data_IF_437716017373
#
_entry.id   IF_437716017373
#
_cell.length_a   1.000
_cell.length_b   1.000
_cell.length_c   1.000
_cell.angle_alpha   90.00
_cell.angle_beta   90.00
_cell.angle_gamma   90.00
#
_symmetry.space_group_name_H-M   'P 1'
#
loop_
_entity.id
_entity.type
_entity.pdbx_description
1 polymer ?
#
# COMPACT_ATOMS: atom_id res chain seq x y z
N UNK A 1 -20.78 -9.74 -5.37
CA UNK A 1 -21.63 -10.77 -4.42
C UNK A 1 -22.11 -10.08 -3.35
N UNK A 2 -23.37 -10.24 -3.41
CA UNK A 2 -24.50 -9.55 -2.56
C UNK A 2 -24.98 -10.63 -1.52
N UNK A 3 -24.35 -11.18 -0.21
CA UNK A 3 -24.16 -12.13 0.79
C UNK A 3 -25.13 -11.27 1.66
N UNK A 4 -26.10 -11.50 2.45
CA UNK A 4 -26.93 -11.36 3.32
C UNK A 4 -27.18 -12.18 4.58
N UNK A 5 -26.76 -12.06 5.86
CA UNK A 5 -26.80 -13.44 6.64
C UNK A 5 -27.82 -12.02 7.90
N UNK A 6 -28.76 -13.82 8.29
CA UNK A 6 -29.48 -13.36 9.38
C UNK A 6 -28.90 -14.10 10.95
N UNK A 7 -28.92 -13.13 12.10
CA UNK A 7 -28.71 -14.10 13.29
C UNK A 7 -30.35 -14.24 13.75
N UNK A 8 -30.67 -15.46 13.73
CA UNK A 8 -31.53 -15.80 14.82
C UNK A 8 -31.37 -15.50 16.25
N UNK A 9 -32.48 -15.40 16.91
CA UNK A 9 -31.94 -15.61 18.43
C UNK A 9 -32.40 -16.30 19.10
N UNK A 10 -30.99 -16.95 20.22
CA UNK A 10 -30.95 -18.05 21.13
C UNK A 10 -32.24 -18.05 21.73
N UNK A 11 -32.45 -19.85 21.86
CA UNK A 11 -32.07 -20.93 21.20
C UNK A 11 -32.49 -21.52 19.89
N UNK A 12 -33.63 -20.51 19.10
CA UNK A 12 -33.67 -20.56 18.22
C UNK A 12 -32.82 -21.15 17.02
N UNK A 13 -33.58 -22.60 16.39
CA UNK A 13 -32.85 -23.06 14.84
C UNK A 13 -33.80 -22.65 14.07
N UNK A 14 -33.49 -22.35 12.51
CA UNK A 14 -34.13 -22.11 11.14
C UNK A 14 -35.91 -22.87 11.50
N UNK A 15 -35.48 -24.37 11.92
CA UNK A 15 -36.95 -24.86 11.90
C UNK A 15 -38.05 -24.57 13.18
N UNK A 16 -37.17 -24.75 14.32
CA UNK A 16 -38.00 -24.15 15.79
C UNK A 16 -38.60 -22.62 15.33
N UNK A 17 -37.82 -21.71 15.15
CA UNK A 17 -38.32 -20.47 14.62
C UNK A 17 -39.43 -20.41 13.98
N UNK A 18 -39.35 -21.03 12.51
CA UNK A 18 -40.30 -21.05 11.55
C UNK A 18 -41.63 -21.76 12.28
N UNK A 19 -41.38 -22.64 13.05
CA UNK A 19 -42.57 -23.19 13.48
C UNK A 19 -43.25 -22.47 14.88
N UNK A 20 -42.53 -21.67 15.82
CA UNK A 20 -43.14 -20.65 16.78
C UNK A 20 -43.37 -19.35 16.32
N UNK A 21 -43.22 -18.89 14.79
CA UNK A 21 -43.79 -17.99 14.16
C UNK A 21 -44.88 -17.94 13.03
N UNK A 22 -45.38 -17.06 12.89
CA UNK A 22 -46.07 -17.08 11.73
C UNK A 22 -45.47 -16.70 10.43
N UNK A 23 -45.70 -17.39 9.07
CA UNK A 23 -44.85 -16.49 8.03
C UNK A 23 -44.54 -15.20 7.62
N UNK A 24 -45.12 -14.60 7.97
CA UNK A 24 -45.36 -13.00 8.18
C UNK A 24 -44.60 -12.35 8.74
N UNK A 25 -44.19 -13.13 10.11
CA UNK A 25 -43.73 -13.02 11.40
C UNK A 25 -42.18 -13.37 11.42
N UNK A 26 -42.13 -14.25 10.25
CA UNK A 26 -40.35 -14.67 9.68
C UNK A 26 -40.12 -13.83 8.75
N UNK A 27 -40.75 -13.26 8.02
CA UNK A 27 -39.77 -12.05 6.39
C UNK A 27 -39.87 -10.90 6.98
N UNK A 28 -40.59 -10.45 8.39
CA UNK A 28 -40.72 -9.52 8.76
C UNK A 28 -38.86 -9.24 9.98
N UNK A 29 -39.02 -10.61 10.64
CA UNK A 29 -37.93 -10.39 11.62
C UNK A 29 -36.43 -10.62 10.28
N UNK A 30 -36.75 -11.50 9.44
CA UNK A 30 -35.55 -11.29 7.93
C UNK A 30 -34.92 -10.02 7.60
N UNK A 31 -36.22 -9.20 7.21
CA UNK A 31 -35.97 -7.69 6.74
C UNK A 31 -35.08 -6.76 7.72
N UNK A 32 -35.63 -7.03 9.27
CA UNK A 32 -35.45 -6.25 10.28
C UNK A 32 -34.04 -6.50 10.76
N UNK A 33 -33.96 -7.90 10.37
CA UNK A 33 -32.30 -8.49 11.07
C UNK A 33 -31.48 -8.86 10.00
N UNK A 34 -31.44 -8.60 8.66
CA UNK A 34 -30.21 -9.06 7.68
C UNK A 34 -29.88 -7.76 7.79
N UNK A 35 -28.18 -8.51 7.57
CA UNK A 35 -26.90 -7.76 7.74
C UNK A 35 -26.13 -7.92 6.86
N UNK A 36 -25.45 -7.10 6.34
CA UNK A 36 -24.44 -7.37 5.16
C UNK A 36 -23.18 -8.48 5.84
N UNK A 37 -22.87 -9.54 4.59
CA UNK A 37 -21.95 -10.62 5.44
C UNK A 37 -20.13 -10.50 5.56
N UNK A 38 -19.96 -9.12 4.97
CA UNK A 38 -18.81 -8.73 5.50
C UNK A 38 -18.78 -7.85 6.99
N UNK A 39 -20.60 -7.17 6.68
CA UNK A 39 -19.81 -6.53 8.41
C UNK A 39 -20.33 -7.03 9.41
N UNK A 40 -21.15 -8.54 8.70
CA UNK A 40 -21.32 -9.22 10.05
C UNK A 40 -20.29 -9.83 10.99
N UNK A 41 -18.66 -10.67 9.68
CA UNK A 41 -18.00 -11.48 9.80
C UNK A 41 -17.13 -10.31 10.71
N UNK A 42 -17.33 -9.02 10.50
CA UNK A 42 -16.27 -8.16 10.79
C UNK A 42 -16.18 -8.13 12.35
N UNK A 43 -17.96 -7.87 12.78
CA UNK A 43 -18.44 -7.74 14.07
C UNK A 43 -18.15 -8.75 15.27
N UNK A 44 -18.48 -9.91 14.46
CA UNK A 44 -18.20 -11.18 15.02
C UNK A 44 -16.98 -11.76 15.30
N UNK A 45 -16.14 -11.63 14.48
CA UNK A 45 -14.46 -12.06 14.67
C UNK A 45 -13.98 -10.61 15.50
N UNK A 46 -14.25 -9.67 15.61
CA UNK A 46 -13.59 -8.53 16.20
C UNK A 46 -13.92 -8.91 18.05
N UNK A 47 -14.82 -9.27 18.08
CA UNK A 47 -15.71 -9.80 19.71
C UNK A 47 -14.63 -11.57 19.97
N UNK A 48 -14.17 -12.28 18.73
CA UNK A 48 -13.03 -12.99 19.19
C UNK A 48 -11.85 -12.60 19.85
N UNK A 49 -11.51 -11.58 18.68
CA UNK A 49 -9.95 -10.84 18.92
C UNK A 49 -10.12 -9.99 19.87
N UNK A 50 -10.84 -9.62 20.75
CA UNK A 50 -10.97 -8.49 21.59
C UNK A 50 -9.73 -8.77 23.06
N UNK A 51 -8.60 -7.33 22.72
CA UNK A 51 -7.77 -7.43 23.67
C UNK A 51 -6.05 -8.28 23.30
N UNK A 52 -6.00 -9.11 21.81
CA UNK A 52 -5.16 -9.72 21.26
C UNK A 52 -4.89 -9.25 19.90
N UNK A 53 -3.48 -8.22 19.86
CA UNK A 53 -3.52 -7.64 18.89
C UNK A 53 -2.86 -8.74 17.19
N UNK A 54 -2.23 -10.13 17.75
CA UNK A 54 -2.05 -10.65 16.98
C UNK A 54 -3.41 -11.40 16.25
N UNK A 55 -4.33 -11.76 17.01
CA UNK A 55 -5.33 -12.63 16.40
C UNK A 55 -6.02 -11.09 15.30
N UNK A 56 -6.18 -9.73 15.68
CA UNK A 56 -6.57 -8.88 15.21
C UNK A 56 -6.19 -8.53 14.06
N UNK A 57 -4.53 -8.84 13.88
CA UNK A 57 -3.67 -8.59 12.42
C UNK A 57 -4.45 -9.92 11.63
N UNK A 58 -4.53 -10.71 11.71
CA UNK A 58 -4.81 -11.99 11.16
C UNK A 58 -6.62 -11.75 10.65
N UNK A 59 -7.64 -11.50 11.58
CA UNK A 59 -8.62 -10.42 11.26
C UNK A 59 -8.76 -10.09 10.03
N UNK A 60 -7.61 -8.76 9.76
CA UNK A 60 -8.01 -7.56 8.99
C UNK A 60 -7.51 -8.60 7.89
N UNK A 61 -6.59 -9.58 7.52
CA UNK A 61 -6.05 -10.35 6.69
C UNK A 61 -6.78 -11.19 6.44
N UNK A 62 -8.14 -11.96 6.80
CA UNK A 62 -8.90 -12.67 5.92
C UNK A 62 -10.36 -11.67 5.97
N UNK A 63 -10.12 -10.11 6.29
CA UNK A 63 -11.30 -9.58 5.84
C UNK A 63 -10.50 -8.68 4.37
N UNK A 64 -9.52 -8.48 4.07
CA UNK A 64 -8.60 -8.07 3.08
C UNK A 64 -9.04 -9.16 2.16
N UNK A 65 -8.92 -10.43 2.23
CA UNK A 65 -9.03 -11.48 1.69
C UNK A 65 -10.19 -11.41 0.81
N UNK A 66 -12.03 -10.99 1.40
CA UNK A 66 -12.56 -10.89 1.48
C UNK A 66 -13.49 -9.96 0.52
N UNK A 67 -12.62 -8.81 0.78
CA UNK A 67 -12.76 -7.76 -0.21
C UNK A 67 -12.48 -7.59 -1.01
N UNK A 68 -11.04 -8.28 -1.26
CA UNK A 68 -10.20 -8.77 -2.63
C UNK A 68 -11.07 -9.40 -3.89
N UNK A 69 -11.92 -10.20 -3.34
CA UNK A 69 -12.82 -10.61 -3.94
C UNK A 69 -14.38 -10.63 -4.55
N UNK A 70 -14.39 -9.32 -4.57
CA UNK A 70 -15.28 -8.17 -4.79
C UNK A 70 -14.97 -7.23 -5.97
N UNK A 71 -15.60 -7.20 -7.07
CA UNK A 71 -15.84 -7.17 -8.22
C UNK A 71 -15.55 -5.42 -8.64
N UNK A 72 -16.66 -5.00 -8.43
CA UNK A 72 -16.88 -3.91 -8.19
C UNK A 72 -16.57 -2.64 -7.58
N UNK A 73 -15.79 -1.97 -7.70
CA UNK A 73 -14.42 -1.03 -7.26
C UNK A 73 -15.51 0.32 -6.21
N UNK A 74 -17.01 0.58 -6.79
CA UNK A 74 -17.57 1.06 -5.31
C UNK A 74 -18.23 0.57 -4.20
N UNK A 75 -18.26 -0.68 -4.63
CA UNK A 75 -18.87 -1.68 -3.23
C UNK A 75 -17.33 -1.41 -2.72
N UNK A 76 -16.57 -2.48 -3.56
CA UNK A 76 -14.77 -2.12 -2.60
C UNK A 76 -14.63 -1.94 -1.22
N UNK A 77 -14.92 -0.12 -2.13
CA UNK A 77 -14.59 1.19 -1.31
C UNK A 77 -15.32 1.68 0.21
N UNK A 78 -16.58 1.07 -0.37
CA UNK A 78 -17.48 1.64 0.71
C UNK A 78 -17.05 0.25 1.79
N UNK A 79 -16.91 -1.23 1.62
CA UNK A 79 -16.66 -1.98 2.58
C UNK A 79 -15.25 -1.58 3.33
N UNK A 80 -14.37 -1.11 2.68
CA UNK A 80 -12.81 -0.69 2.92
C UNK A 80 -13.20 0.28 4.21
N UNK A 81 -13.63 1.28 3.58
CA UNK A 81 -14.37 1.80 4.82
C UNK A 81 -14.81 1.85 5.77
N UNK A 82 -15.95 1.08 6.29
CA UNK A 82 -16.71 0.16 6.64
C UNK A 82 -15.85 -0.34 7.48
N UNK A 83 -14.77 -1.49 7.55
CA UNK A 83 -13.96 -2.24 7.94
C UNK A 83 -13.08 -1.18 8.56
N UNK A 84 -12.45 -0.09 8.06
CA UNK A 84 -11.49 0.50 8.59
C UNK A 84 -12.16 1.18 10.18
N UNK A 85 -13.63 1.25 9.67
CA UNK A 85 -14.16 2.43 10.99
C UNK A 85 -14.41 1.18 11.96
N UNK A 86 -14.78 0.06 11.75
CA UNK A 86 -15.44 -1.41 12.50
C UNK A 86 -14.02 -1.90 13.62
N UNK A 87 -12.56 -1.64 12.64
CA UNK A 87 -11.38 -2.86 13.47
C UNK A 87 -10.71 -1.43 13.85
N UNK A 88 -10.51 -0.10 13.48
CA UNK A 88 -10.18 0.86 14.19
C UNK A 88 -8.56 1.03 13.90
N UNK A 89 -8.70 1.08 12.26
CA UNK A 89 -7.38 0.51 11.16
C UNK A 89 -7.37 2.19 10.41
N UNK A 90 -6.21 2.22 9.95
CA UNK A 90 -6.06 3.44 8.47
C UNK A 90 -6.61 2.53 7.61
N UNK A 91 -7.27 3.64 6.76
CA UNK A 91 -8.27 2.69 5.57
C UNK A 91 -7.28 2.42 4.46
N UNK A 92 -5.89 3.57 4.34
CA UNK A 92 -4.43 3.64 3.22
C UNK A 92 -3.95 2.15 3.24
N UNK A 93 -4.25 1.56 4.86
CA UNK A 93 -3.41 0.38 5.20
C UNK A 93 -4.29 -0.86 4.60
N UNK A 94 -5.86 -1.14 4.47
CA UNK A 94 -6.38 -1.62 3.96
C UNK A 94 -6.61 -1.32 2.71
N UNK A 95 -6.51 -0.48 1.98
CA UNK A 95 -6.46 0.07 0.46
C UNK A 95 -5.31 -0.85 -0.47
N UNK A 96 -4.33 -0.41 0.68
CA UNK A 96 -3.00 -1.06 -0.17
C UNK A 96 -2.70 -2.63 -0.05
N UNK A 97 -3.42 -3.24 1.28
CA UNK A 97 -3.16 -4.64 1.07
C UNK A 97 -4.21 -5.33 0.46
N UNK A 98 -5.54 -4.76 0.33
CA UNK A 98 -6.50 -5.15 -1.00
C UNK A 98 -5.96 -5.26 -1.90
N UNK A 99 -5.20 -3.76 -2.46
CA UNK A 99 -4.57 -3.97 -3.95
C UNK A 99 -3.68 -5.23 -4.25
N UNK A 100 -2.89 -4.92 -2.57
CA UNK A 100 -1.85 -6.32 -3.21
C UNK A 100 -2.27 -7.90 -3.44
N UNK A 101 -3.36 -7.90 -2.85
CA UNK A 101 -4.01 -9.17 -2.64
C UNK A 101 -4.44 -9.16 -3.93
N UNK A 102 -4.95 -8.61 -4.91
CA UNK A 102 -5.80 -8.06 -6.36
C UNK A 102 -4.62 -8.61 -7.17
N UNK A 103 -3.62 -8.16 -7.01
CA UNK A 103 -2.63 -8.11 -8.00
C UNK A 103 -1.76 -9.72 -8.14
N UNK A 104 -1.65 -10.31 -6.61
CA UNK A 104 -1.29 -11.67 -6.52
C UNK A 104 -2.67 -12.20 -7.17
N UNK A 105 -3.64 -12.88 -6.57
CA UNK A 105 -4.62 -13.23 -7.27
C UNK A 105 -5.34 -12.91 -8.51
N UNK A 106 -4.82 -12.06 -9.02
CA UNK A 106 -6.01 -11.75 -10.58
C UNK A 106 -4.81 -10.74 -11.61
N UNK A 107 -3.77 -10.57 -11.04
CA UNK A 107 -3.00 -9.62 -12.73
C UNK A 107 -3.22 -8.68 -13.15
N UNK A 108 -4.98 -8.11 -11.76
CA UNK A 108 -5.43 -6.89 -12.73
C UNK A 108 -4.63 -5.40 -12.52
N UNK A 109 -4.34 -4.91 -13.78
CA UNK A 109 -3.46 -3.79 -13.81
C UNK A 109 -4.50 -2.92 -13.57
N UNK A 110 -5.96 -2.32 -13.90
CA UNK A 110 -6.27 -1.65 -14.39
C UNK A 110 -6.99 -0.68 -12.63
N UNK A 111 -6.62 -1.86 -11.48
CA UNK A 111 -6.82 -1.38 -10.16
C UNK A 111 -6.05 -0.08 -9.87
N UNK A 112 -4.53 0.04 -10.20
CA UNK A 112 -3.81 0.70 -9.92
C UNK A 112 -4.27 2.30 -10.49
N UNK A 113 -4.57 2.51 -11.23
CA UNK A 113 -4.89 3.61 -12.13
C UNK A 113 -6.36 4.29 -11.45
N UNK A 114 -7.20 3.48 -11.16
CA UNK A 114 -8.45 3.61 -10.56
C UNK A 114 -8.19 4.12 -8.78
N UNK A 115 -7.35 3.79 -7.97
CA UNK A 115 -6.77 4.07 -6.99
C UNK A 115 -6.00 5.71 -6.85
N UNK A 116 -5.27 5.45 -7.98
CA UNK A 116 -4.40 6.81 -8.37
C UNK A 116 -5.52 7.69 -8.78
N UNK A 117 -6.81 7.74 -9.73
CA UNK A 117 -7.46 8.62 -9.69
C UNK A 117 -8.57 9.10 -8.42
N UNK A 118 -8.53 8.40 -7.70
CA UNK A 118 -9.77 8.52 -6.30
C UNK A 118 -8.62 9.19 -5.22
N UNK A 119 -7.24 8.68 -4.96
CA UNK A 119 -6.77 9.53 -4.24
C UNK A 119 -6.20 11.23 -4.77
N UNK A 120 -6.26 11.53 -6.31
CA UNK A 120 -6.07 12.70 -6.93
C UNK A 120 -7.40 13.45 -6.62
N UNK A 121 -8.38 12.70 -7.10
CA UNK A 121 -9.40 13.63 -6.78
C UNK A 121 -9.76 13.95 -5.06
N UNK A 122 -9.62 13.28 -4.13
CA UNK A 122 -9.50 13.72 -2.81
C UNK A 122 -8.77 14.58 -2.10
N UNK A 123 -8.12 14.94 -2.73
CA UNK A 123 -7.10 15.68 -2.24
C UNK A 123 -7.49 17.32 -2.81
N UNK A 124 -7.81 17.30 -4.27
CA UNK A 124 -8.76 18.20 -4.77
C UNK A 124 -10.02 18.98 -3.86
N UNK A 125 -10.54 17.92 -3.44
CA UNK A 125 -12.51 18.56 -3.23
C UNK A 125 -11.82 18.69 -1.58
N UNK A 126 -10.71 19.12 -1.11
CA UNK A 126 -10.98 19.10 0.70
C UNK A 126 -11.10 20.96 0.71
N UNK A 127 -12.14 21.08 1.90
CA UNK A 127 -12.61 23.13 1.96
C UNK A 127 -11.12 23.29 2.56
N UNK A 128 -10.63 24.34 2.49
CA UNK A 128 -9.60 24.67 3.24
C UNK A 128 -10.36 24.83 4.99
N UNK A 129 -9.18 23.98 5.47
CA UNK A 129 -9.58 24.20 6.63
C UNK A 129 -9.03 25.38 7.42
N UNK A 130 -8.92 26.06 8.38
CA UNK A 130 -8.12 27.13 9.25
C UNK A 130 -7.13 26.35 9.78
N UNK A 131 -6.03 26.97 9.72
CA UNK A 131 -5.01 26.29 10.14
C UNK A 131 -5.29 26.45 11.69
N UNK A 132 -4.92 25.81 12.86
CA UNK A 132 -4.49 26.00 13.98
C UNK A 132 -2.49 26.28 14.45
N UNK A 133 -2.33 26.46 14.98
CA UNK A 133 -0.65 27.03 14.95
C UNK A 133 -0.06 25.94 15.58
N UNK A 134 1.21 26.26 15.09
CA UNK A 134 2.73 26.16 15.46
C UNK A 134 3.03 24.79 15.70
N UNK A 135 3.68 23.92 14.67
CA UNK A 135 5.31 23.68 14.31
C UNK A 135 5.79 24.44 13.17
N UNK A 136 6.72 25.04 13.13
CA UNK A 136 6.93 26.17 12.61
C UNK A 136 8.10 25.74 11.24
N UNK A 137 6.83 26.23 10.21
CA UNK A 137 7.64 26.41 9.04
C UNK A 137 8.71 27.52 9.04
N UNK A 138 10.20 27.37 8.75
CA UNK A 138 10.40 28.51 8.31
C UNK A 138 11.02 28.29 6.84
N UNK A 139 9.91 28.81 6.23
CA UNK A 139 10.21 28.69 4.60
C UNK A 139 11.35 29.82 4.43
N UNK A 140 12.44 29.08 3.22
CA UNK A 140 13.07 29.68 2.33
C UNK A 140 13.01 29.38 1.36
N UNK A 141 12.80 29.66 0.24
CA UNK A 141 12.85 29.13 -1.63
C UNK A 141 14.41 28.84 -1.55
N UNK A 142 14.95 27.96 -1.55
CA UNK A 142 16.41 27.92 -2.29
C UNK A 142 15.87 26.61 -3.93
N UNK A 143 16.67 26.79 -4.57
CA UNK A 143 17.14 25.95 -5.57
C UNK A 143 17.83 24.98 -4.95
N UNK A 144 17.35 23.75 -5.20
CA UNK A 144 18.19 22.62 -4.98
C UNK A 144 17.27 22.00 -3.68
N UNK A 145 16.59 20.50 -3.84
CA UNK A 145 16.37 19.37 -3.04
C UNK A 145 17.20 19.56 -2.09
N UNK A 146 16.70 19.27 -0.97
CA UNK A 146 17.67 18.68 0.61
C UNK A 146 18.96 17.74 -0.43
N UNK A 147 19.93 17.89 0.21
CA UNK A 147 20.86 16.70 0.09
C UNK A 147 20.35 15.37 0.23
N UNK A 148 19.34 15.17 1.50
CA UNK A 148 18.82 13.81 1.89
C UNK A 148 17.50 13.27 1.03
N UNK A 149 16.72 14.32 0.62
CA UNK A 149 15.91 14.28 -0.84
C UNK A 149 16.89 14.47 -2.48
N UNK A 150 18.15 14.58 -2.87
CA UNK A 150 18.43 13.85 -3.70
C UNK A 150 18.72 12.12 -3.67
N UNK A 151 19.91 12.27 -2.26
CA UNK A 151 20.18 10.69 -2.01
C UNK A 151 19.13 10.16 -1.89
N UNK A 152 17.58 10.23 -1.48
CA UNK A 152 16.38 9.65 -1.41
C UNK A 152 15.79 9.08 -3.33
N UNK A 153 16.30 9.99 -3.75
CA UNK A 153 15.54 10.08 -5.21
C UNK A 153 16.60 9.44 -6.18
N UNK A 154 18.02 9.59 -5.64
CA UNK A 154 19.29 7.90 -6.43
C UNK A 154 18.90 6.77 -5.53
N UNK A 155 18.60 6.65 -4.28
CA UNK A 155 18.18 5.11 -4.11
C UNK A 155 16.78 4.74 -4.70
N UNK A 156 15.56 5.74 -4.89
CA UNK A 156 14.35 5.18 -5.75
C UNK A 156 15.11 4.72 -7.47
N UNK A 157 15.95 5.45 -7.59
CA UNK A 157 15.96 5.45 -8.88
C UNK A 157 16.78 3.42 -9.49
N UNK A 158 17.73 3.56 -8.25
CA UNK A 158 18.21 2.17 -8.25
C UNK A 158 17.61 1.44 -7.85
N UNK A 159 16.68 1.42 -6.62
CA UNK A 159 15.98 0.07 -6.29
C UNK A 159 15.03 0.05 -7.45
N UNK A 160 14.35 1.21 -8.20
CA UNK A 160 12.63 1.11 -8.89
C UNK A 160 13.59 0.39 -10.58
N UNK A 161 14.67 1.26 -10.78
CA UNK A 161 15.00 1.36 -12.55
C UNK A 161 16.36 0.68 -12.41
N UNK A 162 17.19 0.54 -11.47
CA UNK A 162 18.86 0.19 -11.68
C UNK A 162 18.59 -0.86 -12.70
N UNK A 163 18.19 -1.68 -12.81
CA UNK A 163 18.07 -3.01 -13.91
C UNK A 163 17.68 -2.65 -15.09
N UNK A 164 17.24 -1.11 -15.34
CA UNK A 164 16.44 -0.53 -17.06
C UNK A 164 18.32 -0.18 -17.68
N UNK A 165 17.78 -0.54 -19.48
CA UNK A 165 19.08 0.23 -20.06
C UNK A 165 18.30 1.51 -20.53
N UNK A 166 18.99 1.92 -20.78
CA UNK A 166 18.53 3.65 -21.75
C UNK A 166 19.49 3.70 -22.86
N UNK A 167 18.97 4.48 -24.00
CA UNK A 167 19.81 4.55 -24.95
C UNK A 167 20.33 6.03 -25.01
N UNK A 168 21.78 6.43 -24.77
CA UNK A 168 22.16 7.50 -24.04
C UNK A 168 22.53 8.43 -25.76
N UNK A 169 22.34 8.81 -25.90
CA UNK A 169 22.86 9.99 -27.65
C UNK A 169 24.30 10.97 -27.48
N UNK A 170 25.07 10.33 -27.51
CA UNK A 170 26.62 11.12 -27.43
C UNK A 170 27.02 11.39 -28.47
N UNK A 171 26.53 12.82 -29.06
CA UNK A 171 26.90 13.51 -30.21
C UNK A 171 25.91 12.55 -31.11
N UNK A 172 26.73 11.62 -32.26
CA UNK A 172 26.36 10.98 -33.42
C UNK A 172 25.81 10.10 -33.27
N UNK A 173 26.55 8.75 -32.27
CA UNK A 173 26.31 7.38 -31.44
C UNK A 173 25.16 7.87 -30.44
N UNK A 174 24.82 6.51 -30.70
CA UNK A 174 23.54 5.90 -29.65
C UNK A 174 24.72 4.97 -28.52
N UNK A 175 25.00 5.21 -27.70
CA UNK A 175 25.50 4.64 -26.56
C UNK A 175 24.30 3.46 -25.59
N UNK A 176 24.24 2.52 -25.60
CA UNK A 176 23.32 2.09 -24.58
C UNK A 176 24.22 1.74 -23.25
N UNK A 177 23.50 2.34 -22.14
CA UNK A 177 24.04 2.34 -20.85
C UNK A 177 22.40 2.07 -20.03
N UNK A 178 23.45 1.47 -18.71
CA UNK A 178 22.26 1.05 -17.72
C UNK A 178 22.55 1.92 -16.55
N UNK A 179 21.38 2.41 -15.92
CA UNK A 179 20.95 3.07 -14.91
C UNK A 179 21.73 3.09 -13.82
N UNK A 180 21.95 1.55 -13.11
CA UNK A 180 22.66 1.69 -12.12
C UNK A 180 24.13 1.45 -12.28
N UNK A 181 24.21 1.63 -13.91
CA UNK A 181 25.87 1.91 -13.89
C UNK A 181 26.12 2.99 -14.23
N UNK A 182 25.60 4.07 -14.53
CA UNK A 182 25.77 5.27 -14.74
C UNK A 182 25.60 5.82 -13.48
N UNK A 183 24.85 5.71 -12.42
CA UNK A 183 24.72 6.17 -11.26
C UNK A 183 26.12 5.94 -10.44
N UNK A 184 26.49 4.39 -10.31
CA UNK A 184 27.78 4.00 -9.94
C UNK A 184 28.99 4.50 -10.64
N UNK A 185 29.12 4.63 -11.86
CA UNK A 185 30.14 5.37 -12.28
C UNK A 185 30.16 7.06 -11.93
N UNK A 186 29.28 8.04 -12.18
CA UNK A 186 28.87 8.98 -11.73
C UNK A 186 29.70 9.35 -10.23
N UNK A 187 29.26 8.72 -9.39
CA UNK A 187 28.97 8.79 -7.76
C UNK A 187 31.08 8.21 -7.48
N UNK A 188 31.55 7.41 -8.15
CA UNK A 188 32.75 6.96 -8.24
C UNK A 188 33.68 8.09 -8.91
N UNK A 189 33.47 8.23 -9.71
CA UNK A 189 34.12 9.39 -10.69
C UNK A 189 34.35 10.83 -9.25
N UNK A 190 33.17 11.16 -8.73
CA UNK A 190 33.92 12.13 -7.95
C UNK A 190 33.64 11.85 -6.70
N UNK A 191 33.96 10.69 -6.08
CA UNK A 191 34.02 9.98 -4.96
C UNK A 191 32.67 10.09 -3.88
N UNK A 192 31.90 10.42 -4.42
CA UNK A 192 30.76 10.87 -3.13
C UNK A 192 30.19 9.94 -2.56
N UNK A 193 29.81 10.18 -1.53
CA UNK A 193 29.45 9.28 -0.33
C UNK A 193 27.85 9.80 0.11
N UNK A 194 26.77 8.90 0.77
CA UNK A 194 25.84 9.32 0.77
C UNK A 194 26.36 9.78 2.41
N UNK A 195 25.47 11.15 2.74
CA UNK A 195 25.32 11.73 3.55
C UNK A 195 24.51 11.49 5.24
N UNK A 196 23.37 10.29 4.96
CA UNK A 196 22.66 9.73 5.69
C UNK A 196 22.89 8.21 5.53
N UNK A 197 23.64 7.76 6.69
CA UNK A 197 24.04 6.39 6.96
C UNK A 197 23.34 5.56 6.32
N UNK A 198 21.69 5.66 6.33
CA UNK A 198 20.52 5.03 5.85
C UNK A 198 20.69 4.76 4.38
N UNK A 199 20.76 5.75 3.55
CA UNK A 199 20.58 6.00 2.04
C UNK A 199 22.15 4.92 1.83
N UNK A 200 23.19 5.17 2.61
CA UNK A 200 24.44 4.33 2.17
C UNK A 200 24.53 3.15 2.27
N UNK A 201 23.55 2.58 3.29
CA UNK A 201 23.56 0.77 3.74
C UNK A 201 22.75 0.61 2.34
N UNK A 202 21.58 1.49 1.97
CA UNK A 202 20.99 1.04 0.77
C UNK A 202 21.75 0.93 -0.52
N UNK A 203 22.72 1.86 -0.46
CA UNK A 203 23.35 1.89 -2.22
C UNK A 203 24.53 0.84 -1.75
N UNK A 204 25.53 0.54 -0.75
CA UNK A 204 26.27 -0.24 -0.49
C UNK A 204 25.96 -2.15 -0.64
N UNK A 205 24.25 -2.32 -0.22
CA UNK A 205 23.60 -3.77 -0.19
C UNK A 205 23.40 -4.03 -1.56
N UNK A 206 22.96 -2.53 -2.16
CA UNK A 206 22.03 -2.66 -3.57
C UNK A 206 23.91 -3.11 -4.85
N UNK A 207 24.88 -2.72 -4.07
CA UNK A 207 25.99 -2.36 -4.84
C UNK A 207 27.09 -4.19 -4.73
N UNK A 208 26.22 -4.60 -3.91
CA UNK A 208 27.17 -5.94 -3.34
C UNK A 208 26.13 -6.98 -4.60
N UNK A 209 24.69 -7.20 -4.32
CA UNK A 209 23.88 -7.67 -5.27
C UNK A 209 24.02 -7.54 -6.54
N UNK A 210 24.77 -6.35 -7.01
CA UNK A 210 24.46 -6.35 -8.48
C UNK A 210 26.04 -6.53 -9.04
N UNK A 211 27.10 -6.44 -8.67
CA UNK A 211 28.31 -7.50 -8.34
C UNK A 211 28.01 -8.51 -8.67
N UNK A 212 26.99 -9.15 -8.11
CA UNK A 212 27.05 -11.13 -8.17
C UNK A 212 26.11 -11.22 -9.16
N UNK A 213 24.63 -10.39 -9.55
CA UNK A 213 23.86 -10.61 -10.37
C UNK A 213 23.99 -9.83 -11.88
N UNK A 214 24.74 -9.07 -12.09
CA UNK A 214 25.69 -8.76 -13.70
C UNK A 214 24.71 -7.84 -13.66
N UNK A 215 25.46 -6.83 -15.04
CA UNK A 215 24.67 -5.75 -15.57
C UNK A 215 23.21 -6.06 -16.30
N UNK A 216 22.22 -5.49 -15.82
CA UNK A 216 20.89 -6.03 -16.57
C UNK A 216 19.62 -6.86 -16.42
N UNK A 217 20.71 -6.96 -14.67
CA UNK A 217 19.27 -8.36 -14.21
C UNK A 217 19.02 -7.27 -12.49
N UNK A 218 17.64 -7.48 -12.88
CA UNK A 218 17.28 -6.48 -11.52
C UNK A 218 17.61 -7.03 -10.41
N UNK A 219 18.12 -6.15 -9.64
CA UNK A 219 17.90 -6.79 -7.71
C UNK A 219 16.99 -7.08 -6.97
N UNK A 220 16.93 -8.37 -6.80
CA UNK A 220 15.11 -8.36 -6.34
C UNK A 220 14.76 -7.58 -5.34
N UNK A 221 13.83 -7.02 -4.79
CA UNK A 221 13.49 -5.88 -3.67
C UNK A 221 13.20 -6.86 -2.22
N UNK A 222 13.37 -8.02 -2.67
CA UNK A 222 13.07 -9.25 -0.93
C UNK A 222 15.05 -8.71 -0.29
N UNK A 223 15.78 -8.71 -0.57
CA UNK A 223 17.05 -8.25 -0.17
C UNK A 223 17.65 -6.62 0.62
N UNK A 224 16.04 -6.29 0.23
CA UNK A 224 15.91 -4.93 0.76
C UNK A 224 15.11 -4.52 1.97
N UNK A 225 14.26 -5.75 1.65
CA UNK A 225 12.67 -5.45 2.68
C UNK A 225 13.15 -7.02 3.61
N UNK A 226 14.28 -7.73 3.37
CA UNK A 226 14.81 -8.76 4.76
C UNK A 226 15.92 -8.26 5.11
N UNK A 227 16.52 -6.81 4.69
CA UNK A 227 17.84 -6.35 5.73
C UNK A 227 17.66 -6.77 6.91
N UNK A 228 19.09 -6.89 7.82
CA UNK A 228 19.04 -7.05 9.19
C UNK A 228 19.12 -5.67 10.02
N UNK A 229 19.07 -4.56 9.04
CA UNK A 229 18.90 -3.49 10.03
C UNK A 229 17.19 -3.17 9.57
N UNK A 230 16.37 -2.59 10.45
CA UNK A 230 15.28 -2.35 10.24
C UNK A 230 14.38 -1.16 9.52
N UNK A 231 15.68 -0.15 9.90
CA UNK A 231 15.83 1.49 9.16
C UNK A 231 15.88 1.15 7.76
N UNK A 232 16.53 0.49 7.50
CA UNK A 232 16.81 -0.25 5.74
C UNK A 232 15.68 -0.64 5.19
N UNK A 233 14.86 -1.74 6.19
CA UNK A 233 13.48 -2.27 5.77
C UNK A 233 12.37 -0.99 4.99
N UNK A 234 12.30 -0.37 6.31
CA UNK A 234 10.80 0.72 6.28
C UNK A 234 11.62 1.70 4.91
N UNK A 235 12.91 2.55 4.90
CA UNK A 235 12.76 3.25 4.47
C UNK A 235 13.27 2.47 2.61
N UNK A 236 13.47 1.00 2.18
CA UNK A 236 13.02 0.74 1.23
C UNK A 236 11.43 0.34 0.94
N UNK A 237 10.83 -0.16 2.26
CA UNK A 237 9.55 -0.29 1.79
C UNK A 237 8.95 1.51 1.39
N UNK A 238 9.28 2.09 1.91
CA UNK A 238 8.49 3.79 1.78
C UNK A 238 9.00 4.22 0.27
N UNK A 239 10.33 3.39 -0.32
CA UNK A 239 10.66 4.17 -1.70
C UNK A 239 10.16 3.76 -2.71
N UNK A 240 9.86 2.45 -2.90
CA UNK A 240 9.62 1.02 -3.34
C UNK A 240 8.21 1.79 -3.85
N UNK A 241 7.27 2.29 -2.47
CA UNK A 241 5.57 2.38 -2.25
C UNK A 241 5.80 4.02 -2.93
N UNK A 242 6.45 4.53 -2.78
CA UNK A 242 6.21 6.04 -3.30
C UNK A 242 6.20 6.22 -4.61
N UNK A 243 5.26 7.05 -5.27
CA UNK A 243 5.18 7.38 -6.26
C UNK A 243 6.09 8.21 -7.72
N UNK A 244 5.83 8.05 -8.55
CA UNK A 244 7.16 8.06 -9.15
C UNK A 244 6.85 9.28 -10.23
N UNK A 245 5.85 10.17 -9.40
CA UNK A 245 5.74 11.73 -9.72
C UNK A 245 7.16 12.60 -9.19
N UNK A 246 7.94 12.73 -10.41
CA UNK A 246 8.73 14.16 -10.28
C UNK A 246 7.53 14.96 -10.93
N UNK A 247 7.53 15.55 -9.72
CA UNK A 247 6.86 17.53 -10.03
C UNK A 247 8.13 18.05 -10.17
N UNK A 248 8.05 18.52 -11.69
CA UNK A 248 8.89 19.36 -11.78
C UNK A 248 8.72 20.66 -11.35
N UNK A 249 9.47 21.08 -9.77
CA UNK A 249 8.63 22.34 -9.33
C UNK A 249 8.91 23.60 -10.05
#
# INVERSE_FOLDING_TARGET
>A
MNVRVVLLPEPEDPDSFARSHTAAEVQEYIRANEQDFLAFKARLLLRDAEGDPIRKAALIGDMVQSIAQIPDPIQRSVYIKECGRIMDIDERILISEVARKRLASTGDRETDEFVRRQTARQIAEAPPQPARPDTQFVGRIEVGSSVEALEREIVKYLLKHGHEGFEFKEGRTMVACNVAEVIFSELDADRLTFRDPRFNKILETYRAQWRQLGVGTEVPAHHFLNHPDPEVCNLSVDILTSDDNYVPS
#
